data_IF_875015640956
#
_entry.id   IF_875015640956
#
_cell.length_a   1.000
_cell.length_b   1.000
_cell.length_c   1.000
_cell.angle_alpha   90.00
_cell.angle_beta   90.00
_cell.angle_gamma   90.00
#
_symmetry.space_group_name_H-M   'P 1'
#
loop_
_entity.id
_entity.type
_entity.pdbx_description
1 polymer ?
#
# COMPACT_ATOMS: atom_id res chain seq x y z
N UNK A 1 -21.70 -5.63 -8.76
CA UNK A 1 -22.30 -4.11 -8.35
C UNK A 1 -23.78 -4.62 -7.78
N UNK A 2 -24.34 -4.58 -6.84
CA UNK A 2 -25.62 -5.06 -6.50
C UNK A 2 -26.54 -3.25 -6.58
N UNK A 3 -25.77 -2.46 -6.75
CA UNK A 3 -26.93 -1.32 -6.60
C UNK A 3 -26.67 -0.62 -7.55
N UNK A 4 -25.66 -0.84 -8.17
CA UNK A 4 -25.59 0.40 -9.68
C UNK A 4 -26.50 -0.07 -10.89
N UNK A 5 -27.34 0.40 -11.05
CA UNK A 5 -28.06 0.50 -12.57
C UNK A 5 -26.96 0.39 -13.34
N UNK A 6 -26.15 -0.86 -13.96
CA UNK A 6 -25.36 -0.70 -15.13
C UNK A 6 -25.54 0.20 -16.53
N UNK A 7 -25.79 0.79 -16.59
CA UNK A 7 -26.01 1.53 -17.81
C UNK A 7 -25.00 2.34 -18.20
N UNK A 8 -25.02 2.18 -19.93
CA UNK A 8 -23.93 2.84 -20.51
C UNK A 8 -22.72 1.94 -20.80
N UNK A 9 -21.30 2.77 -20.66
CA UNK A 9 -20.47 1.89 -21.07
C UNK A 9 -19.45 1.28 -19.24
N UNK A 10 -20.22 1.10 -18.46
CA UNK A 10 -19.48 0.33 -17.24
C UNK A 10 -19.68 -1.05 -17.96
N UNK A 11 -20.46 -1.72 -18.53
CA UNK A 11 -20.35 -3.44 -18.78
C UNK A 11 -19.18 -3.61 -19.74
N UNK A 12 -18.69 -2.89 -20.43
CA UNK A 12 -17.51 -2.60 -20.91
C UNK A 12 -15.72 -2.41 -20.08
N UNK A 13 -16.03 -2.15 -18.69
CA UNK A 13 -14.95 -1.87 -17.46
C UNK A 13 -14.27 -3.62 -17.32
N UNK A 14 -15.07 -4.53 -17.49
CA UNK A 14 -13.96 -5.65 -17.32
C UNK A 14 -13.32 -6.08 -18.45
N UNK A 15 -13.40 -5.55 -19.87
CA UNK A 15 -12.44 -5.61 -20.64
C UNK A 15 -11.20 -4.55 -20.53
N UNK A 16 -11.15 -3.66 -19.60
CA UNK A 16 -9.70 -3.12 -19.74
C UNK A 16 -8.56 -3.99 -18.35
N UNK A 17 -9.34 -5.36 -18.02
CA UNK A 17 -8.35 -6.32 -17.25
C UNK A 17 -7.05 -6.76 -18.72
N UNK A 18 -7.88 -7.09 -19.72
CA UNK A 18 -7.05 -7.28 -20.58
C UNK A 18 -5.53 -5.95 -21.26
N UNK A 19 -6.10 -5.03 -21.36
CA UNK A 19 -5.17 -4.00 -21.13
C UNK A 19 -4.31 -4.01 -20.08
N UNK A 20 -4.55 -3.83 -19.00
CA UNK A 20 -3.57 -4.21 -17.55
C UNK A 20 -2.57 -4.98 -17.42
N UNK A 21 -3.35 -6.26 -17.86
CA UNK A 21 -2.42 -7.55 -17.68
C UNK A 21 -1.77 -7.86 -19.17
N UNK A 22 -1.43 -7.03 -20.21
CA UNK A 22 -0.98 -6.98 -21.40
C UNK A 22 0.02 -6.25 -21.33
N UNK A 23 -0.27 -4.92 -20.28
CA UNK A 23 0.68 -3.68 -20.19
C UNK A 23 1.15 -4.30 -19.55
N UNK A 24 1.23 -5.30 -18.07
CA UNK A 24 1.92 -5.52 -17.29
C UNK A 24 3.16 -6.80 -17.49
N UNK A 25 2.58 -7.72 -18.38
CA UNK A 25 3.11 -8.49 -19.06
C UNK A 25 4.62 -7.75 -20.07
N UNK A 26 4.01 -6.87 -20.87
CA UNK A 26 5.15 -6.26 -21.64
C UNK A 26 6.23 -5.32 -20.85
N UNK A 27 5.51 -5.09 -19.66
CA UNK A 27 6.73 -4.31 -18.79
C UNK A 27 7.20 -4.89 -17.70
N UNK A 28 7.01 -6.34 -17.56
CA UNK A 28 7.79 -7.21 -16.86
C UNK A 28 8.90 -7.79 -18.20
N UNK A 29 8.69 -8.11 -19.31
CA UNK A 29 9.16 -8.67 -20.34
C UNK A 29 10.45 -7.27 -20.81
N UNK A 30 10.85 -6.29 -20.52
CA UNK A 30 11.41 -5.24 -20.33
C UNK A 30 12.22 -5.01 -19.56
N UNK A 31 11.45 -4.84 -18.43
CA UNK A 31 12.41 -5.29 -17.25
C UNK A 31 13.22 -6.27 -16.50
N UNK A 32 13.30 -7.33 -18.07
CA UNK A 32 14.14 -8.69 -17.61
C UNK A 32 14.93 -8.23 -18.56
N UNK A 33 15.36 -7.21 -19.67
CA UNK A 33 15.93 -6.61 -20.11
C UNK A 33 16.52 -5.50 -19.57
N UNK A 34 16.60 -5.27 -18.32
CA UNK A 34 16.89 -3.89 -17.57
C UNK A 34 16.00 -2.44 -18.08
N UNK A 35 15.39 -2.40 -19.09
CA UNK A 35 14.43 -1.18 -19.52
C UNK A 35 13.23 -0.97 -18.43
N UNK A 36 14.03 -0.87 -16.98
CA UNK A 36 12.91 0.21 -16.04
C UNK A 36 12.59 1.46 -16.54
N UNK A 37 13.65 2.19 -17.20
CA UNK A 37 12.70 3.38 -17.81
C UNK A 37 11.73 3.15 -18.33
N UNK A 38 11.54 2.65 -18.88
CA UNK A 38 9.72 2.09 -20.12
C UNK A 38 8.99 2.05 -18.98
N UNK A 39 8.71 1.20 -17.58
CA UNK A 39 7.93 0.64 -16.44
C UNK A 39 7.86 1.98 -16.21
N UNK A 40 8.63 2.93 -15.66
CA UNK A 40 8.29 4.12 -14.77
C UNK A 40 7.57 5.46 -16.02
N UNK A 41 8.03 5.34 -17.34
CA UNK A 41 7.33 6.12 -18.12
C UNK A 41 6.04 5.80 -18.68
N UNK A 42 5.64 4.65 -18.40
CA UNK A 42 4.21 4.24 -18.92
C UNK A 42 3.18 4.14 -17.69
N UNK A 43 3.74 3.73 -16.38
CA UNK A 43 2.57 3.59 -15.09
C UNK A 43 3.19 5.02 -14.58
N UNK A 44 3.99 5.88 -14.24
CA UNK A 44 4.10 7.05 -14.32
C UNK A 44 3.76 8.09 -14.65
N UNK A 45 4.06 8.25 -16.30
CA UNK A 45 3.58 9.11 -16.94
C UNK A 45 2.59 9.35 -18.13
N UNK A 46 2.53 8.37 -18.54
CA UNK A 46 1.70 8.20 -20.02
C UNK A 46 0.64 7.46 -18.92
N UNK A 47 0.31 6.92 -18.20
CA UNK A 47 -1.07 6.50 -17.46
C UNK A 47 -1.83 7.59 -16.82
N UNK A 48 -1.26 8.11 -16.07
CA UNK A 48 -1.71 9.41 -15.45
C UNK A 48 -1.84 10.77 -16.01
N UNK A 49 -0.95 11.06 -16.95
CA UNK A 49 -1.19 12.44 -17.82
C UNK A 49 -2.32 12.14 -18.35
N UNK A 50 -2.37 10.79 -19.22
CA UNK A 50 -3.84 10.49 -19.96
C UNK A 50 -5.10 10.55 -19.68
N UNK A 51 -5.09 10.03 -18.37
CA UNK A 51 -6.21 9.75 -17.49
C UNK A 51 -6.64 11.22 -17.31
N UNK A 52 -6.00 12.26 -16.70
CA UNK A 52 -6.02 13.62 -16.73
C UNK A 52 -6.67 14.51 -18.09
N UNK A 53 -5.40 14.25 -18.86
CA UNK A 53 -5.95 15.11 -20.28
C UNK A 53 -7.08 14.86 -20.60
N UNK A 54 -7.91 13.08 -20.45
CA UNK A 54 -8.52 12.77 -21.23
C UNK A 54 -10.33 13.38 -20.62
N UNK A 55 -9.61 13.23 -18.92
CA UNK A 55 -10.94 13.22 -17.95
C UNK A 55 -11.51 14.56 -18.58
N UNK A 56 -10.12 15.80 -18.76
CA UNK A 56 -10.74 17.05 -18.99
C UNK A 56 -11.72 17.05 -19.92
N UNK A 57 -10.72 16.52 -20.93
CA UNK A 57 -11.43 16.43 -22.22
C UNK A 57 -12.81 16.39 -23.10
N UNK A 58 -13.21 14.81 -22.27
CA UNK A 58 -14.37 14.12 -22.32
C UNK A 58 -15.58 14.47 -21.15
N UNK A 59 -15.19 15.23 -20.27
CA UNK A 59 -16.26 15.72 -19.80
C UNK A 59 -16.87 16.67 -20.40
N UNK A 60 -17.03 17.52 -21.49
CA UNK A 60 -17.51 18.09 -22.40
C UNK A 60 -18.40 17.29 -22.88
N UNK A 61 -17.73 16.26 -23.31
CA UNK A 61 -18.77 15.07 -24.49
C UNK A 61 -20.09 14.52 -22.88
N UNK A 62 -19.78 13.88 -21.71
CA UNK A 62 -20.55 13.57 -21.20
C UNK A 62 -20.13 13.32 -20.06
N UNK A 63 -20.45 13.90 -19.06
CA UNK A 63 -20.33 14.37 -17.51
C UNK A 63 -20.10 13.10 -16.57
N UNK A 64 -20.90 12.03 -17.11
CA UNK A 64 -21.32 10.48 -16.90
C UNK A 64 -19.86 9.37 -17.29
N UNK A 65 -20.17 9.31 -18.43
CA UNK A 65 -19.15 8.27 -19.23
C UNK A 65 -17.83 8.68 -19.09
N UNK A 66 -17.77 10.25 -19.22
CA UNK A 66 -16.29 10.54 -19.80
C UNK A 66 -14.82 9.87 -18.85
N UNK A 67 -15.41 9.90 -17.65
CA UNK A 67 -14.32 9.37 -16.40
C UNK A 67 -14.13 7.59 -17.44
N UNK A 68 -15.33 6.84 -17.48
CA UNK A 68 -15.07 5.82 -17.83
C UNK A 68 -13.70 5.60 -18.66
N UNK A 69 -14.49 6.72 -20.51
CA UNK A 69 -13.20 6.81 -21.30
C UNK A 69 -12.24 7.27 -20.98
N UNK A 70 -11.81 8.18 -20.13
CA UNK A 70 -10.72 8.71 -19.84
C UNK A 70 -10.02 7.34 -19.04
N UNK A 71 -10.36 6.41 -18.78
CA UNK A 71 -9.88 5.66 -17.96
C UNK A 71 -9.39 4.48 -18.43
N UNK A 72 -10.34 4.05 -19.41
CA UNK A 72 -10.15 3.17 -20.46
C UNK A 72 -8.84 3.89 -21.53
N UNK A 73 -8.76 4.86 -21.82
CA UNK A 73 -8.09 5.71 -22.94
C UNK A 73 -6.29 5.60 -21.86
N UNK A 74 -6.81 5.69 -21.33
CA UNK A 74 -5.33 5.61 -20.65
C UNK A 74 -4.55 4.34 -20.48
N UNK A 75 -5.44 3.45 -20.23
CA UNK A 75 -5.05 1.83 -20.39
C UNK A 75 -4.15 1.61 -21.43
N UNK A 76 -5.54 2.08 -22.27
CA UNK A 76 -4.74 1.64 -24.01
C UNK A 76 -3.80 2.42 -24.44
N UNK A 77 -3.49 3.66 -23.52
CA UNK A 77 -2.02 4.54 -24.35
C UNK A 77 -0.76 4.12 -23.51
N UNK A 78 -1.17 3.58 -22.06
CA UNK A 78 -0.14 2.68 -21.39
C UNK A 78 0.16 1.28 -21.91
N UNK A 79 -0.69 0.60 -22.81
CA UNK A 79 -0.12 -0.30 -23.08
C UNK A 79 0.35 -0.14 -24.64
N UNK A 80 -0.58 0.47 -25.55
CA UNK A 80 0.50 1.18 -26.30
C UNK A 80 1.85 1.25 -26.85
N UNK A 81 1.96 2.26 -25.66
CA UNK A 81 3.34 3.10 -25.05
C UNK A 81 4.07 1.69 -24.50
N UNK A 82 3.65 0.39 -24.14
CA UNK A 82 4.76 -0.30 -23.35
C UNK A 82 5.02 -1.40 -24.68
N UNK A 83 3.85 -1.61 -25.66
CA UNK A 83 4.28 -2.91 -26.74
C UNK A 83 5.38 -2.01 -28.00
N UNK A 84 5.40 -0.86 -27.54
CA UNK A 84 6.63 -0.34 -28.50
C UNK A 84 7.67 -0.85 -28.34
N UNK A 85 8.62 -0.29 -26.91
CA UNK A 85 9.80 -0.98 -26.94
C UNK A 85 9.95 -2.53 -26.73
N UNK A 86 8.60 -3.12 -26.24
CA UNK A 86 8.92 -4.66 -26.51
C UNK A 86 8.98 -5.20 -27.87
N UNK A 87 8.33 -4.60 -28.70
CA UNK A 87 8.75 -4.68 -30.45
C UNK A 87 9.99 -4.82 -30.64
N UNK A 88 10.40 -3.69 -30.58
CA UNK A 88 11.84 -3.29 -30.54
C UNK A 88 12.60 -3.92 -29.86
N UNK A 89 12.82 -4.30 -29.09
CA UNK A 89 13.70 -5.48 -28.29
C UNK A 89 13.52 -6.65 -28.09
N UNK A 90 12.85 -7.48 -28.66
CA UNK A 90 11.88 -8.86 -29.00
C UNK A 90 11.91 -9.12 -30.33
N UNK A 91 11.38 -8.03 -30.91
CA UNK A 91 10.54 -8.70 -32.43
C UNK A 91 9.59 -8.77 -32.24
N UNK A 92 8.81 -8.83 -34.00
CA UNK A 92 7.63 -9.31 -33.72
C UNK A 92 7.71 -10.89 -33.87
N UNK A 93 6.22 -11.43 -33.16
CA UNK A 93 6.35 -12.86 -33.15
C UNK A 93 5.89 -13.54 -34.04
N UNK A 94 6.53 -13.29 -35.28
CA UNK A 94 6.17 -14.12 -36.32
C UNK A 94 6.29 -15.97 -36.74
N UNK A 95 5.47 -16.40 -36.63
CA UNK A 95 5.00 -17.78 -36.88
C UNK A 95 4.55 -18.53 -35.16
N UNK A 96 4.48 -17.45 -34.23
CA UNK A 96 4.22 -17.80 -32.92
C UNK A 96 2.91 -18.80 -33.04
N UNK A 97 2.95 -20.06 -32.38
CA UNK A 97 1.57 -20.51 -32.43
C UNK A 97 1.22 -20.62 -30.75
N UNK A 98 -0.04 -20.97 -30.60
CA UNK A 98 -0.24 -20.86 -28.68
C UNK A 98 -0.47 -22.18 -28.61
N UNK A 99 0.04 -22.57 -27.36
CA UNK A 99 0.48 -23.67 -26.63
C UNK A 99 -0.42 -23.92 -25.66
N UNK A 100 -1.74 -24.57 -25.80
CA UNK A 100 -2.35 -24.71 -24.19
C UNK A 100 -1.68 -24.88 -23.10
N UNK A 101 -0.99 -26.59 -23.68
CA UNK A 101 -0.05 -26.94 -22.59
C UNK A 101 0.83 -26.25 -22.00
N UNK A 102 1.58 -25.35 -22.76
CA UNK A 102 2.49 -24.41 -22.12
C UNK A 102 1.67 -23.54 -21.36
N UNK A 103 1.28 -23.15 -21.81
CA UNK A 103 0.32 -22.22 -21.10
C UNK A 103 -0.32 -22.73 -19.52
N UNK A 104 -0.85 -23.92 -19.86
CA UNK A 104 -1.52 -24.71 -18.36
C UNK A 104 0.52 -25.26 -17.49
N UNK A 105 1.28 -25.48 -17.90
CA UNK A 105 2.52 -25.83 -16.68
C UNK A 105 2.98 -24.51 -16.63
N UNK A 106 2.68 -23.49 -17.44
CA UNK A 106 3.12 -22.06 -16.69
C UNK A 106 2.35 -21.53 -15.54
N UNK A 107 1.19 -21.90 -15.63
CA UNK A 107 0.06 -21.39 -15.31
C UNK A 107 0.29 -21.88 -13.69
N UNK A 108 -0.02 -23.16 -13.91
CA UNK A 108 0.33 -24.19 -12.38
C UNK A 108 1.21 -23.66 -11.74
N UNK A 109 2.70 -23.06 -12.70
CA UNK A 109 3.88 -23.14 -11.94
C UNK A 109 3.77 -21.69 -11.27
N UNK A 110 2.95 -20.83 -11.12
CA UNK A 110 2.72 -19.74 -10.37
C UNK A 110 1.43 -19.21 -9.82
N UNK A 111 0.59 -20.40 -9.98
CA UNK A 111 -0.49 -20.05 -9.24
C UNK A 111 -0.32 -19.65 -7.99
N UNK A 112 0.77 -20.50 -6.95
CA UNK A 112 0.82 -20.29 -5.82
C UNK A 112 1.27 -18.88 -5.74
N UNK A 113 1.90 -18.23 -6.27
CA UNK A 113 2.27 -16.76 -6.18
C UNK A 113 1.23 -15.81 -6.66
N UNK A 114 0.39 -16.44 -7.86
CA UNK A 114 -0.66 -15.35 -7.95
C UNK A 114 -1.17 -15.19 -7.14
N UNK A 115 -1.87 -16.91 -6.38
CA UNK A 115 -2.95 -16.94 -5.10
C UNK A 115 -2.51 -16.00 -3.93
N UNK A 116 -0.66 -15.61 -4.00
CA UNK A 116 -0.32 -15.06 -2.65
C UNK A 116 -0.90 -13.70 -3.32
N UNK A 117 -0.25 -13.34 -4.32
CA UNK A 117 -0.81 -11.70 -4.12
C UNK A 117 -1.85 -11.63 -4.37
N UNK A 118 -2.99 -12.25 -5.07
CA UNK A 118 -4.48 -12.04 -4.80
C UNK A 118 -4.70 -12.27 -3.00
N UNK A 119 -4.13 -12.74 -2.53
CA UNK A 119 -4.68 -12.76 -0.69
C UNK A 119 -3.87 -11.02 -0.18
N UNK A 120 -3.15 -11.16 -0.54
CA UNK A 120 -2.27 -9.54 -0.63
C UNK A 120 -3.43 -8.23 -1.11
N UNK A 121 -3.74 -8.31 -2.45
CA UNK A 121 -4.53 -7.65 -2.76
C UNK A 121 -6.06 -7.58 -2.37
N UNK A 122 -6.42 -8.74 -1.87
CA UNK A 122 -7.83 -9.35 -1.35
C UNK A 122 -7.97 -8.40 0.37
N UNK A 123 -6.65 -8.41 0.83
CA UNK A 123 -6.76 -8.35 1.80
C UNK A 123 -7.13 -6.50 2.60
N UNK A 124 -6.53 -5.85 1.06
CA UNK A 124 -6.57 -4.52 1.02
C UNK A 124 -7.63 -3.50 0.71
N UNK A 125 -8.88 -4.60 0.52
CA UNK A 125 -9.97 -4.43 -0.09
C UNK A 125 -11.19 -5.63 0.62
N UNK A 126 -10.43 -6.31 1.20
CA UNK A 126 -11.88 -6.88 2.34
C UNK A 126 -12.68 -5.95 3.07
N UNK A 127 -11.82 -4.86 3.97
CA UNK A 127 -12.51 -3.67 4.92
C UNK A 127 -13.41 -3.40 3.80
N UNK A 128 -12.92 -2.67 2.86
CA UNK A 128 -14.10 -2.01 2.33
C UNK A 128 -15.36 -2.89 2.05
N UNK A 129 -14.86 -4.30 1.45
CA UNK A 129 -16.56 -4.83 1.21
C UNK A 129 -16.99 -5.89 2.32
N UNK A 130 -16.50 -5.92 3.86
CA UNK A 130 -16.53 -5.91 4.80
C UNK A 130 -17.99 -4.99 5.43
N UNK A 131 -17.12 -3.63 5.57
CA UNK A 131 -18.12 -1.91 5.59
C UNK A 131 -19.20 -2.15 4.67
N UNK A 132 -19.11 -2.65 3.37
CA UNK A 132 -20.43 -2.46 2.96
C UNK A 132 -21.26 -3.00 2.85
N UNK A 133 -21.12 -4.34 3.63
CA UNK A 133 -22.29 -5.60 4.09
C UNK A 133 -23.03 -4.57 5.50
N UNK A 134 -22.69 -3.62 6.19
CA UNK A 134 -22.84 -3.21 7.01
C UNK A 134 -23.50 -1.74 6.87
N UNK A 135 -22.17 -0.84 6.38
CA UNK A 135 -22.62 0.30 6.27
C UNK A 135 -23.24 1.14 5.39
N UNK A 136 -23.87 2.27 5.64
CA UNK A 136 -24.29 3.33 4.30
C UNK A 136 -23.15 3.33 3.21
N UNK A 137 -23.62 3.35 2.18
CA UNK A 137 -22.68 4.04 1.03
C UNK A 137 -21.56 5.01 0.89
N UNK A 138 -22.53 6.49 1.63
CA UNK A 138 -21.96 7.81 2.23
C UNK A 138 -20.73 7.00 3.29
N UNK A 139 -20.74 6.24 4.11
CA UNK A 139 -19.68 5.92 5.16
C UNK A 139 -18.67 5.43 4.11
N UNK A 140 -19.13 4.23 3.32
CA UNK A 140 -17.50 3.77 2.34
C UNK A 140 -17.03 4.62 1.36
N UNK A 141 -18.00 5.41 1.15
CA UNK A 141 -17.05 6.31 0.45
C UNK A 141 -16.08 7.55 1.27
N UNK A 142 -16.77 7.49 2.90
CA UNK A 142 -15.92 8.22 3.72
C UNK A 142 -14.77 7.93 4.00
N UNK A 143 -14.73 6.42 4.52
CA UNK A 143 -13.65 5.15 4.79
C UNK A 143 -12.87 5.41 3.18
N UNK A 144 -13.34 5.03 2.20
CA UNK A 144 -12.19 4.95 0.60
C UNK A 144 -11.29 6.42 0.28
N UNK A 145 -11.95 7.76 1.27
CA UNK A 145 -11.30 8.70 0.89
C UNK A 145 -10.10 8.49 1.90
N UNK A 146 -10.44 8.23 3.22
CA UNK A 146 -9.48 7.91 4.27
C UNK A 146 -8.01 6.83 3.54
N UNK A 147 -8.49 5.78 3.05
CA UNK A 147 -7.33 5.19 2.74
C UNK A 147 -6.16 5.45 1.74
N UNK A 148 -7.44 6.50 0.87
CA UNK A 148 -6.31 7.05 -0.22
C UNK A 148 -5.20 7.68 0.04
N UNK A 149 -6.02 8.32 1.19
CA UNK A 149 -5.02 9.19 2.22
C UNK A 149 -3.63 8.54 2.69
N UNK A 150 -4.38 7.31 3.29
CA UNK A 150 -3.31 6.32 4.63
C UNK A 150 -2.11 5.56 3.36
N UNK A 151 -3.07 5.64 2.21
CA UNK A 151 -2.02 4.81 1.08
C UNK A 151 -0.82 5.46 0.61
N UNK A 152 -0.59 6.62 1.26
CA UNK A 152 1.24 7.63 1.02
C UNK A 152 1.79 6.84 1.44
N UNK A 153 2.02 6.19 2.76
CA UNK A 153 3.41 5.80 3.34
C UNK A 153 3.23 4.53 2.76
N UNK A 154 2.44 3.82 2.24
CA UNK A 154 2.24 2.27 1.37
C UNK A 154 3.11 2.53 -0.44
N UNK A 155 3.14 3.81 -0.27
CA UNK A 155 4.42 4.07 -1.76
C UNK A 155 5.67 3.72 -1.09
N UNK A 156 6.15 4.46 -0.22
CA UNK A 156 7.56 4.00 0.14
C UNK A 156 8.18 2.46 -0.09
N UNK A 157 6.98 1.70 0.40
CA UNK A 157 7.38 0.15 0.47
C UNK A 157 8.39 0.19 -1.29
N UNK A 158 7.29 0.47 -2.31
CA UNK A 158 7.74 -0.18 -3.36
C UNK A 158 8.91 0.56 -3.74
N UNK A 159 9.42 1.35 -3.57
CA UNK A 159 10.53 1.72 -3.75
C UNK A 159 11.62 1.21 -3.55
N UNK A 160 11.58 0.52 -2.14
CA UNK A 160 12.87 -0.35 -2.08
C UNK A 160 12.51 -2.03 -2.48
N UNK A 161 11.71 -2.55 -2.98
CA UNK A 161 11.62 -3.93 -3.41
C UNK A 161 12.20 -4.38 -5.08
N UNK A 162 12.63 -3.45 -5.32
CA UNK A 162 13.43 -3.35 -6.59
C UNK A 162 14.85 -3.99 -6.11
N UNK A 163 15.16 -3.47 -5.07
CA UNK A 163 16.92 -3.55 -4.61
C UNK A 163 16.31 -4.37 -3.70
N UNK A 164 15.60 -5.00 -2.70
CA UNK A 164 15.61 -6.01 -1.84
C UNK A 164 15.75 -7.52 -2.74
N UNK A 165 15.16 -7.72 -3.53
CA UNK A 165 14.85 -8.89 -4.04
C UNK A 165 16.36 -9.28 -4.83
N UNK A 166 17.17 -8.55 -5.47
CA UNK A 166 18.43 -8.92 -6.14
C UNK A 166 19.26 -9.43 -5.10
N UNK A 167 19.28 -8.33 -3.80
CA UNK A 167 20.18 -8.67 -2.72
C UNK A 167 19.86 -9.77 -1.99
N UNK A 168 18.61 -9.90 -1.58
CA UNK A 168 18.36 -11.52 -1.17
C UNK A 168 18.82 -12.73 -1.84
N UNK A 169 18.30 -12.45 -3.27
CA UNK A 169 18.47 -14.27 -3.74
C UNK A 169 20.70 -14.22 -3.66
N UNK A 170 20.91 -13.26 -4.24
CA UNK A 170 22.12 -13.13 -4.12
C UNK A 170 23.08 -13.49 -2.25
N UNK A 171 22.07 -13.72 -1.47
CA UNK A 171 22.75 -13.89 -0.30
C UNK A 171 21.88 -15.30 -0.06
N UNK A 172 21.25 -15.77 -0.81
CA UNK A 172 20.65 -16.94 -0.42
C UNK A 172 21.51 -18.05 -1.07
N UNK A 173 21.78 -17.85 -2.75
CA UNK A 173 22.91 -18.28 -3.26
C UNK A 173 24.05 -18.94 -2.46
N UNK A 174 24.72 -17.85 -1.48
CA UNK A 174 26.14 -18.21 -0.99
C UNK A 174 25.56 -18.58 0.66
N UNK A 175 24.24 -18.74 1.17
CA UNK A 175 24.29 -19.21 2.32
C UNK A 175 24.35 -17.98 2.98
N UNK A 176 24.52 -17.16 2.73
CA UNK A 176 24.66 -15.76 3.85
C UNK A 176 23.47 -15.08 4.16
N UNK A 177 23.16 -16.17 5.96
CA UNK A 177 21.64 -15.90 6.23
C UNK A 177 21.95 -14.68 7.27
N UNK A 178 22.71 -14.49 7.83
CA UNK A 178 23.86 -13.49 8.63
C UNK A 178 22.95 -12.16 8.03
N UNK A 179 23.74 -11.95 6.83
CA UNK A 179 23.09 -10.53 6.25
C UNK A 179 22.40 -10.23 5.76
N UNK A 180 21.42 -11.30 5.23
CA UNK A 180 20.05 -11.35 5.26
C UNK A 180 19.41 -10.94 6.30
N UNK A 181 19.45 -11.52 7.33
CA UNK A 181 18.90 -10.70 8.53
C UNK A 181 19.04 -9.44 8.90
N UNK A 182 20.62 -9.01 8.89
CA UNK A 182 20.72 -7.71 9.14
C UNK A 182 20.22 -6.83 8.29
N UNK A 183 20.18 -6.93 6.23
CA UNK A 183 19.65 -6.37 5.34
C UNK A 183 18.12 -6.07 5.79
N UNK A 184 17.41 -7.05 5.96
CA UNK A 184 15.98 -7.36 6.52
C UNK A 184 15.96 -6.12 7.54
N UNK A 185 16.57 -6.76 8.53
CA UNK A 185 16.81 -5.63 9.63
C UNK A 185 16.44 -4.29 9.31
N UNK A 186 17.46 -3.54 8.67
CA UNK A 186 18.17 -2.19 8.40
C UNK A 186 16.61 -1.49 7.74
N UNK A 187 16.29 -2.12 6.49
CA UNK A 187 15.52 -1.31 5.31
C UNK A 187 14.38 -1.75 5.94
N UNK A 188 13.83 -2.71 7.02
CA UNK A 188 12.51 -2.87 7.93
C UNK A 188 12.78 -1.53 8.66
N UNK A 189 13.75 -1.23 9.29
CA UNK A 189 13.76 -0.22 10.09
C UNK A 189 13.41 1.50 9.64
N UNK A 190 14.26 1.36 8.20
CA UNK A 190 13.81 2.72 7.66
C UNK A 190 12.45 2.61 7.10
N UNK A 191 11.91 1.65 6.41
CA UNK A 191 10.39 1.53 6.50
C UNK A 191 9.43 2.06 7.04
N UNK A 192 9.37 1.36 9.25
CA UNK A 192 8.82 1.73 9.50
C UNK A 192 8.97 3.04 10.24
N UNK A 193 10.25 3.66 10.26
CA UNK A 193 10.45 4.88 10.79
C UNK A 193 10.21 6.06 9.96
N UNK A 194 9.69 5.04 8.42
CA UNK A 194 9.19 6.60 7.46
C UNK A 194 7.70 6.61 7.59
N UNK A 195 7.42 5.59 7.73
CA UNK A 195 5.86 5.37 7.47
C UNK A 195 5.24 5.55 9.07
N UNK A 196 5.80 5.62 10.08
CA UNK A 196 5.32 5.96 11.65
C UNK A 196 5.19 7.56 11.10
N UNK A 197 6.24 7.94 10.69
CA UNK A 197 6.72 9.52 10.62
C UNK A 197 5.15 10.12 9.89
N UNK A 198 5.00 9.67 8.57
CA UNK A 198 4.08 9.74 7.97
C UNK A 198 2.72 10.24 8.86
N UNK A 199 2.60 8.61 9.34
CA UNK A 199 1.03 8.66 10.11
C UNK A 199 0.63 8.82 11.05
N UNK A 200 2.05 10.29 12.11
CA UNK A 200 1.78 10.86 12.69
C UNK A 200 1.73 12.26 12.42
N UNK A 201 2.07 12.83 11.07
CA UNK A 201 2.04 13.62 10.39
C UNK A 201 0.92 14.05 9.72
N UNK A 202 0.12 12.41 9.25
CA UNK A 202 -1.59 12.97 8.81
C UNK A 202 -2.39 12.26 9.89
N UNK A 203 -2.22 11.40 10.99
CA UNK A 203 -3.03 10.84 11.65
C UNK A 203 -3.49 11.74 12.76
N UNK A 204 -2.29 12.82 12.98
CA UNK A 204 -2.61 13.63 14.18
C UNK A 204 -3.25 14.66 14.23
N UNK A 205 -3.38 15.52 12.79
CA UNK A 205 -4.10 16.53 12.26
C UNK A 205 -5.16 15.81 11.05
N UNK A 206 -5.91 14.91 11.81
CA UNK A 206 -6.40 13.67 11.03
C UNK A 206 -7.79 14.90 10.37
N UNK A 207 -8.48 15.59 11.30
CA UNK A 207 -9.65 16.10 10.72
C UNK A 207 -9.25 17.25 10.23
N UNK A 208 -8.22 17.82 10.00
CA UNK A 208 -7.74 18.86 8.83
C UNK A 208 -7.39 18.32 8.06
N UNK A 209 -6.47 17.40 7.70
CA UNK A 209 -6.44 16.18 6.71
C UNK A 209 -7.33 16.10 6.04
N UNK A 210 -8.78 15.18 6.35
CA UNK A 210 -10.04 14.66 5.92
C UNK A 210 -10.31 16.04 5.31
N UNK A 211 -10.71 17.31 5.94
CA UNK A 211 -11.51 18.68 5.64
C UNK A 211 -10.57 19.19 4.39
N UNK A 212 -9.16 19.00 3.97
CA UNK A 212 -8.88 19.02 2.75
C UNK A 212 -9.82 18.23 1.70
N UNK A 213 -10.27 16.86 2.18
CA UNK A 213 -10.94 16.58 0.43
C UNK A 213 -12.62 17.08 0.74
N UNK A 214 -13.30 17.67 1.90
CA UNK A 214 -14.12 17.97 2.00
C UNK A 214 -14.58 18.06 3.37
N UNK A 215 -15.63 18.72 4.21
CA UNK A 215 -16.19 18.90 4.92
C UNK A 215 -16.93 17.47 5.63
N UNK A 216 -17.34 16.41 4.11
CA UNK A 216 -18.13 15.79 4.53
C UNK A 216 -17.24 14.37 5.37
N UNK A 217 -15.98 14.43 4.41
CA UNK A 217 -14.66 13.44 4.97
C UNK A 217 -14.33 13.41 6.47
N UNK A 218 -14.96 14.89 7.10
CA UNK A 218 -14.17 14.95 8.41
C UNK A 218 -14.15 13.35 9.62
N UNK A 219 -15.67 12.88 9.39
CA UNK A 219 -16.17 11.75 10.00
C UNK A 219 -15.01 10.37 9.70
N UNK A 220 -14.14 10.59 8.93
CA UNK A 220 -13.57 9.47 8.61
C UNK A 220 -12.37 9.34 9.43
N UNK A 221 -11.68 10.63 10.26
CA UNK A 221 -10.18 11.19 10.74
C UNK A 221 -10.21 9.76 11.74
N UNK A 222 -11.06 8.69 12.70
CA UNK A 222 -10.98 7.87 13.17
C UNK A 222 -10.35 6.44 12.69
N UNK A 223 -11.05 6.16 11.31
CA UNK A 223 -10.74 5.45 10.47
C UNK A 223 -9.87 5.57 9.84
N UNK A 224 -9.18 7.11 9.70
CA UNK A 224 -7.82 7.44 8.55
C UNK A 224 -6.65 7.12 9.67
N UNK A 225 -6.64 7.28 10.80
CA UNK A 225 -5.63 6.69 12.51
C UNK A 225 -5.54 5.58 12.31
N UNK A 226 -6.78 4.36 12.10
CA UNK A 226 -6.30 3.10 12.58
C UNK A 226 -6.01 2.65 10.91
N UNK A 227 -6.09 3.45 9.86
CA UNK A 227 -5.89 3.11 8.46
C UNK A 227 -3.99 3.33 8.53
N UNK A 228 -3.60 4.45 8.74
CA UNK A 228 -2.12 4.78 9.14
C UNK A 228 -1.84 4.10 10.03
N UNK A 229 -1.89 3.32 11.24
CA UNK A 229 -1.32 2.60 12.31
C UNK A 229 -1.42 1.49 11.37
N UNK A 230 -2.19 0.99 10.44
CA UNK A 230 -2.53 -0.75 10.01
C UNK A 230 -1.17 -0.51 8.90
N UNK A 231 -0.59 0.37 8.25
CA UNK A 231 0.15 0.63 7.35
C UNK A 231 2.02 -0.09 7.86
N UNK A 232 2.32 1.26 9.13
CA UNK A 232 3.31 1.05 10.63
C UNK A 232 3.00 -0.62 10.84
N UNK A 233 1.69 -0.83 10.93
CA UNK A 233 2.02 -2.68 11.75
C UNK A 233 2.53 -3.30 10.63
N UNK A 234 1.88 -2.91 9.29
CA UNK A 234 2.25 -4.15 8.35
C UNK A 234 4.00 -4.20 7.25
N UNK A 235 4.78 -2.88 8.06
CA UNK A 235 6.15 -2.40 7.44
C UNK A 235 6.95 -4.09 8.10
N UNK A 236 6.61 -4.44 8.87
CA UNK A 236 7.56 -5.49 9.20
C UNK A 236 7.24 -7.10 8.39
N UNK A 237 6.09 -6.98 8.22
CA UNK A 237 5.85 -8.41 7.61
C UNK A 237 5.87 -8.17 5.98
N UNK A 238 6.16 -7.10 5.42
CA UNK A 238 6.52 -6.21 3.88
C UNK A 238 8.22 -6.66 3.77
N UNK A 239 9.04 -6.87 3.97
CA UNK A 239 9.74 -6.95 4.45
C UNK A 239 10.61 -7.82 4.54
N UNK A 240 9.76 -8.77 5.80
CA UNK A 240 9.75 -10.28 5.90
C UNK A 240 9.80 -10.64 4.51
N UNK A 241 8.23 -10.53 4.05
CA UNK A 241 7.75 -11.77 2.81
C UNK A 241 8.67 -11.65 1.52
N UNK A 242 9.47 -10.42 1.27
CA UNK A 242 10.29 -10.24 0.20
C UNK A 242 11.44 -11.20 0.01
N UNK A 243 11.94 -11.71 1.14
CA UNK A 243 12.59 -12.96 1.74
C UNK A 243 11.57 -14.51 1.51
N UNK A 244 10.32 -14.29 2.57
CA UNK A 244 9.59 -15.73 2.62
C UNK A 244 9.67 -16.10 1.08
N UNK A 245 9.31 -15.50 -0.04
CA UNK A 245 8.55 -15.24 -1.26
C UNK A 245 10.09 -16.15 -1.66
N UNK A 246 11.01 -16.23 -1.54
CA UNK A 246 11.96 -17.01 -2.12
C UNK A 246 12.03 -18.28 -1.47
N UNK A 247 12.07 -18.09 0.02
CA UNK A 247 12.62 -19.45 0.96
C UNK A 247 11.22 -20.47 1.36
N UNK A 248 9.71 -19.87 1.21
CA UNK A 248 9.08 -20.93 1.96
C UNK A 248 7.70 -19.94 1.18
N UNK A 249 7.45 -19.73 0.39
CA UNK A 249 6.29 -19.59 -0.46
C UNK A 249 4.99 -20.19 -0.12
N UNK A 250 4.93 -21.37 -0.14
CA UNK A 250 3.77 -22.22 0.37
C UNK A 250 3.54 -22.01 2.22
N UNK A 251 4.33 -21.08 3.25
CA UNK A 251 4.25 -21.03 4.34
C UNK A 251 3.55 -19.67 4.21
N UNK A 252 4.33 -18.93 3.43
CA UNK A 252 4.18 -17.14 3.31
C UNK A 252 2.27 -17.18 2.96
N UNK A 253 1.74 -18.12 2.17
CA UNK A 253 0.58 -17.85 1.36
C UNK A 253 -0.42 -18.22 2.28
N UNK A 254 0.24 -19.72 2.94
CA UNK A 254 -1.03 -20.04 4.02
C UNK A 254 -1.55 -18.80 5.58
N UNK A 255 -0.26 -18.44 5.44
CA UNK A 255 0.13 -17.04 6.79
C UNK A 255 -0.79 -15.97 5.68
N UNK A 256 -1.13 -15.80 5.26
CA UNK A 256 -1.54 -14.67 3.96
C UNK A 256 -3.06 -14.60 3.82
N UNK A 257 -3.54 -16.00 3.79
CA UNK A 257 -4.84 -16.59 3.73
C UNK A 257 -5.72 -16.59 5.09
N UNK A 258 -4.62 -16.70 6.23
CA UNK A 258 -5.07 -16.74 7.97
C UNK A 258 -5.51 -15.75 8.47
N UNK A 259 -4.59 -14.32 7.42
CA UNK A 259 -4.47 -13.08 7.75
C UNK A 259 -5.81 -12.64 7.07
N UNK A 260 -6.42 -13.03 6.26
CA UNK A 260 -7.33 -12.35 5.42
C UNK A 260 -8.82 -13.23 6.46
N UNK A 261 -8.84 -14.43 6.87
CA UNK A 261 -9.64 -14.66 7.73
C UNK A 261 -9.52 -13.95 9.22
N UNK A 262 -8.69 -13.76 9.88
CA UNK A 262 -8.24 -13.00 11.08
C UNK A 262 -8.72 -11.33 10.61
N UNK A 263 -8.39 -11.07 9.80
CA UNK A 263 -9.47 -9.57 8.95
C UNK A 263 -10.76 -10.38 9.48
N UNK A 264 -10.98 -10.62 8.61
CA UNK A 264 -12.90 -10.42 8.69
C UNK A 264 -13.52 -11.03 9.60
N UNK A 265 -12.49 -12.25 10.52
CA UNK A 265 -13.60 -12.73 12.09
C UNK A 265 -13.26 -11.02 12.75
N UNK A 266 -12.38 -10.71 13.16
CA UNK A 266 -12.09 -9.34 14.09
C UNK A 266 -12.97 -8.24 13.25
N UNK A 267 -12.88 -7.71 12.20
CA UNK A 267 -13.78 -6.70 11.92
C UNK A 267 -15.13 -6.70 11.84
N UNK A 268 -15.26 -8.03 11.70
CA UNK A 268 -16.71 -8.35 11.95
C UNK A 268 -17.63 -8.05 13.26
N UNK A 269 -16.30 -8.99 14.09
CA UNK A 269 -16.72 -8.94 15.82
C UNK A 269 -16.61 -7.41 16.39
N UNK A 270 -15.71 -6.68 15.60
CA UNK A 270 -16.05 -5.30 16.25
C UNK A 270 -16.58 -4.18 15.64
N UNK A 271 -17.47 -4.87 14.66
CA UNK A 271 -19.01 -3.98 14.26
C UNK A 271 -19.25 -4.65 14.79
N UNK A 272 -19.69 -5.75 15.29
CA UNK A 272 -21.05 -6.00 16.06
C UNK A 272 -20.76 -5.44 17.62
N UNK A 273 -19.71 -5.26 17.91
CA UNK A 273 -19.27 -4.70 19.29
C UNK A 273 -19.86 -2.52 19.27
N UNK A 274 -19.66 -2.45 18.49
CA UNK A 274 -19.70 -1.23 18.01
C UNK A 274 -21.69 -0.99 17.95
N UNK A 275 -22.13 -2.03 17.36
CA UNK A 275 -23.96 -2.06 17.61
C UNK A 275 -24.14 -1.97 18.72
N UNK A 276 -23.46 -2.73 19.83
CA UNK A 276 -23.72 -2.68 21.38
C UNK A 276 -23.90 -1.68 22.16
N UNK A 277 -22.99 -0.57 21.85
CA UNK A 277 -22.62 0.80 22.02
C UNK A 277 -23.62 1.36 22.42
N UNK A 278 -24.67 2.51 23.14
CA UNK A 278 -25.05 3.35 22.84
C UNK A 278 -24.52 4.68 22.39
N UNK A 279 -24.56 4.78 20.94
CA UNK A 279 -23.86 5.91 20.37
C UNK A 279 -24.98 6.18 19.61
N UNK A 280 -25.03 7.81 18.65
CA UNK A 280 -26.02 8.31 18.25
C UNK A 280 -26.21 7.55 17.13
N UNK A 281 -27.39 7.41 15.98
CA UNK A 281 -27.81 6.13 15.08
C UNK A 281 -26.90 7.24 13.89
N UNK A 282 -26.35 8.40 13.69
CA UNK A 282 -25.48 8.87 12.63
C UNK A 282 -24.44 9.01 12.65
N UNK A 283 -23.72 8.53 14.48
CA UNK A 283 -22.30 7.91 14.19
C UNK A 283 -21.95 6.50 14.05
N UNK A 284 -23.30 5.32 13.76
CA UNK A 284 -22.79 4.05 14.01
C UNK A 284 -22.09 4.01 12.85
N UNK A 285 -22.20 4.45 11.59
CA UNK A 285 -21.61 3.97 10.69
C UNK A 285 -20.03 4.48 10.58
N UNK A 286 -19.78 5.49 10.79
CA UNK A 286 -18.14 5.93 11.24
C UNK A 286 -17.23 5.30 12.10
N UNK A 287 -18.15 5.15 13.10
CA UNK A 287 -17.45 4.00 14.64
C UNK A 287 -17.52 2.56 13.83
N UNK A 288 -18.39 2.21 12.74
CA UNK A 288 -17.91 0.92 12.05
C UNK A 288 -17.24 0.62 11.22
N UNK A 289 -17.09 2.15 10.62
CA UNK A 289 -15.84 2.26 9.61
C UNK A 289 -14.44 2.26 10.51
N UNK A 290 -14.04 2.72 11.72
CA UNK A 290 -13.09 2.77 12.49
C UNK A 290 -12.57 1.18 12.81
N UNK A 291 -14.01 1.14 13.17
CA UNK A 291 -13.82 -0.55 13.65
C UNK A 291 -13.48 -1.64 12.71
N UNK A 292 -13.80 -1.31 11.23
CA UNK A 292 -13.01 -2.37 9.89
C UNK A 292 -11.64 -1.98 9.83
N UNK A 293 -11.24 -0.64 10.11
CA UNK A 293 -10.14 -0.36 9.94
C UNK A 293 -8.86 -0.58 11.34
N UNK A 294 -9.53 -1.20 12.31
CA UNK A 294 -8.84 -1.59 13.58
C UNK A 294 -8.98 -3.04 13.65
N UNK A 295 -9.87 -3.61 12.96
CA UNK A 295 -9.20 -5.26 12.21
C UNK A 295 -8.60 -5.10 11.49
N UNK A 296 -8.08 -4.46 10.19
CA UNK A 296 -7.40 -4.28 9.67
C UNK A 296 -5.84 -4.56 10.31
N UNK A 297 -5.96 -3.43 11.04
CA UNK A 297 -4.77 -3.06 11.67
C UNK A 297 -3.82 -4.31 12.74
N UNK A 298 -5.30 -4.25 13.08
CA UNK A 298 -4.64 -6.31 14.05
C UNK A 298 -4.63 -7.01 13.67
N UNK A 299 -5.08 -7.14 12.31
CA UNK A 299 -4.87 -8.74 11.67
C UNK A 299 -3.66 -8.48 10.59
N UNK A 300 -3.21 -7.20 10.59
CA UNK A 300 -1.57 -6.75 9.74
C UNK A 300 -0.87 -6.97 11.27
N UNK A 301 -0.90 -6.66 12.53
CA UNK A 301 0.09 -6.70 13.41
C UNK A 301 0.63 -8.01 13.52
N UNK A 302 -0.60 -8.83 13.42
CA UNK A 302 -0.85 -10.47 13.47
C UNK A 302 0.21 -10.76 12.75
N UNK A 303 0.33 -11.05 11.47
CA UNK A 303 0.67 -11.05 10.68
C UNK A 303 1.79 -10.78 9.94
N UNK A 304 2.39 -9.63 10.20
CA UNK A 304 3.76 -9.20 10.57
C UNK A 304 4.80 -9.63 11.91
N UNK A 305 3.98 -10.13 12.86
CA UNK A 305 4.95 -10.63 13.60
C UNK A 305 4.89 -12.12 13.18
N UNK A 306 4.48 -13.00 12.84
CA UNK A 306 4.07 -14.29 12.44
C UNK A 306 5.05 -13.94 10.90
N UNK A 307 4.99 -13.30 10.39
CA UNK A 307 5.88 -13.46 9.02
C UNK A 307 7.08 -13.30 9.58
N UNK A 308 7.66 -12.00 10.62
CA UNK A 308 9.18 -12.07 11.26
C UNK A 308 9.77 -13.40 11.92
N UNK A 309 9.04 -13.90 12.45
CA UNK A 309 9.45 -14.83 13.50
C UNK A 309 9.18 -16.24 12.56
N UNK A 310 8.66 -16.36 11.51
CA UNK A 310 9.45 -17.72 10.67
C UNK A 310 10.62 -17.15 10.04
N UNK A 311 10.36 -16.12 9.28
CA UNK A 311 11.73 -15.36 8.70
C UNK A 311 12.99 -15.67 9.71
N UNK A 312 12.99 -15.30 10.75
CA UNK A 312 13.91 -15.30 11.88
C UNK A 312 14.65 -16.87 11.77
N UNK A 313 13.10 -17.75 11.91
CA UNK A 313 13.43 -19.46 12.52
C UNK A 313 14.35 -20.00 11.15
N UNK A 314 13.67 -18.95 9.61
CA UNK A 314 14.33 -19.76 9.22
C UNK A 314 15.85 -19.48 8.56
N UNK A 315 16.27 -17.95 8.99
CA UNK A 315 17.28 -17.55 8.66
C UNK A 315 18.53 -18.15 9.91
N UNK A 316 17.83 -19.16 11.18
CA UNK A 316 18.91 -19.10 12.10
C UNK A 316 19.24 -17.44 12.96
N UNK A 317 18.66 -16.30 12.61
CA UNK A 317 19.26 -15.25 13.09
C UNK A 317 18.18 -14.39 13.63
N UNK A 318 18.49 -13.23 14.49
CA UNK A 318 17.17 -12.35 15.25
C UNK A 318 17.30 -11.63 14.36
N UNK A 319 16.03 -10.75 13.73
CA UNK A 319 15.44 -10.02 12.97
C UNK A 319 15.13 -8.71 13.77
N UNK A 320 15.93 -7.45 13.77
CA UNK A 320 16.10 -6.74 14.80
C UNK A 320 15.55 -5.45 13.95
N UNK A 321 14.29 -4.99 13.63
CA UNK A 321 13.33 -3.97 13.43
C UNK A 321 12.75 -2.88 14.05
N UNK A 322 12.70 -3.17 15.23
CA UNK A 322 12.66 -2.38 16.15
C UNK A 322 13.70 -1.63 16.99
N UNK A 323 13.52 -0.36 17.11
CA UNK A 323 14.85 0.56 17.86
C UNK A 323 14.09 1.36 18.88
N UNK A 324 14.81 1.27 19.96
CA UNK A 324 14.22 1.88 21.01
C UNK A 324 13.71 3.60 20.98
N UNK A 325 14.84 3.89 20.11
CA UNK A 325 14.40 5.46 19.12
C UNK A 325 13.19 6.07 18.33
N UNK A 326 12.59 4.75 18.02
CA UNK A 326 11.72 4.93 17.53
C UNK A 326 10.41 5.29 18.04
N UNK A 327 10.85 4.36 19.64
CA UNK A 327 9.54 4.92 20.62
C UNK A 327 9.14 5.98 21.07
N UNK A 328 10.70 6.33 21.32
CA UNK A 328 10.77 7.95 22.06
C UNK A 328 9.88 8.76 20.44
N UNK A 329 10.83 8.99 19.54
CA UNK A 329 10.26 9.67 18.62
C UNK A 329 9.10 9.11 18.09
N UNK A 330 8.06 8.21 18.04
CA UNK A 330 6.80 8.51 18.06
C UNK A 330 5.98 9.45 19.23
N UNK A 331 6.59 8.60 20.52
CA UNK A 331 5.67 9.51 21.81
C UNK A 331 6.04 11.31 21.45
N UNK A 332 7.21 11.42 21.56
CA UNK A 332 7.74 13.05 21.49
C UNK A 332 6.89 13.78 20.76
N UNK A 333 6.59 13.30 19.01
CA UNK A 333 6.19 13.85 18.24
C UNK A 333 4.62 13.41 18.55
N UNK A 334 3.97 12.69 18.87
CA UNK A 334 2.37 12.52 19.18
C UNK A 334 2.03 13.69 20.57
N UNK A 335 3.11 13.77 21.93
CA UNK A 335 2.98 14.54 22.53
C UNK A 335 2.78 15.93 21.78
N UNK A 336 3.84 16.40 20.95
CA UNK A 336 3.78 17.63 20.31
C UNK A 336 2.66 17.87 19.37
N UNK A 337 1.97 17.16 18.81
CA UNK A 337 1.19 17.67 17.76
C UNK A 337 -0.10 17.51 18.52
N UNK A 338 -0.29 16.43 19.51
CA UNK A 338 -1.80 16.86 20.44
C UNK A 338 -1.33 18.12 20.92
N UNK A 339 -0.36 18.61 21.74
CA UNK A 339 -0.04 20.01 22.24
C UNK A 339 -0.71 21.00 20.82
N UNK A 340 -0.26 20.65 19.88
CA UNK A 340 -0.75 21.65 18.94
C UNK A 340 -1.88 21.45 18.50
N UNK A 341 -2.74 20.45 18.02
CA UNK A 341 -4.44 20.08 18.13
C UNK A 341 -5.23 20.59 19.19
N UNK A 342 -4.38 20.45 20.44
CA UNK A 342 -5.49 21.05 21.16
C UNK A 342 -5.42 22.57 21.33
N UNK A 343 -4.64 23.36 21.24
CA UNK A 343 -4.72 24.71 20.73
C UNK A 343 -5.47 25.28 20.25
N UNK A 344 -6.95 26.15 20.64
CA UNK A 344 -8.30 26.22 19.81
C UNK A 344 -8.15 26.83 18.70
N UNK A 345 -7.24 26.58 17.79
CA UNK A 345 -6.75 27.37 16.29
C UNK A 345 -8.28 27.17 15.68
N UNK A 346 -9.01 28.33 15.31
CA UNK A 346 -10.08 29.23 14.40
C UNK A 346 -9.48 28.51 12.91
N UNK A 347 -8.13 28.12 12.75
CA UNK A 347 -7.33 28.07 11.42
C UNK A 347 -6.90 26.30 11.42
N UNK A 348 -7.74 25.46 10.88
CA UNK A 348 -7.33 23.98 10.24
C UNK A 348 -5.92 24.77 9.38
N UNK A 349 -5.90 25.31 8.55
CA UNK A 349 -4.53 25.34 7.99
C UNK A 349 -3.38 25.54 8.62
N UNK A 350 -3.25 26.03 9.79
CA UNK A 350 -2.37 26.20 10.67
C UNK A 350 -1.53 24.95 11.77
N UNK A 351 -2.40 23.78 11.35
CA UNK A 351 -2.57 22.57 11.88
C UNK A 351 -1.40 22.13 11.11
N UNK A 352 -2.06 22.21 9.77
CA UNK A 352 -0.84 21.00 8.22
C UNK A 352 -0.17 22.18 8.24
N UNK A 353 -0.04 23.62 8.32
CA UNK A 353 1.20 24.05 7.51
C UNK A 353 2.10 24.47 8.79
N UNK A 354 2.24 24.14 9.68
CA UNK A 354 3.02 24.76 11.16
C UNK A 354 3.16 23.58 11.95
N UNK A 355 1.75 22.75 11.81
CA UNK A 355 2.01 21.56 12.67
C UNK A 355 2.52 20.21 12.02
N UNK A 356 2.37 19.75 10.97
CA UNK A 356 2.72 18.84 10.21
C UNK A 356 4.15 19.04 10.11
N UNK A 357 4.69 20.31 9.56
CA UNK A 357 6.28 20.56 9.34
C UNK A 357 6.83 20.19 10.84
N UNK A 358 6.15 20.60 11.78
CA UNK A 358 6.98 20.62 13.55
C UNK A 358 7.04 19.07 14.15
N UNK A 359 5.73 18.39 13.22
CA UNK A 359 5.96 16.79 13.83
C UNK A 359 6.74 16.08 13.61
N UNK A 360 6.75 16.26 11.75
CA UNK A 360 8.00 15.47 10.91
C UNK A 360 9.40 16.01 11.40
N UNK A 361 9.63 17.20 11.60
CA UNK A 361 10.95 17.81 12.27
C UNK A 361 11.49 17.39 13.26
N UNK A 362 11.05 17.07 14.63
CA UNK A 362 10.80 16.63 15.59
C UNK A 362 10.71 15.32 15.38
N UNK A 363 10.25 14.61 15.22
CA UNK A 363 9.85 13.28 14.57
C UNK A 363 12.03 12.64 13.62
N UNK A 364 12.06 13.61 13.07
CA UNK A 364 13.13 13.07 11.88
C UNK A 364 14.55 13.45 12.90
N UNK A 365 14.49 14.52 13.60
CA UNK A 365 15.22 14.92 14.16
C UNK A 365 15.90 13.65 15.42
N UNK A 366 14.49 13.31 15.94
CA UNK A 366 15.28 12.15 16.71
C UNK A 366 15.49 10.79 16.41
N UNK A 367 15.04 10.63 15.25
CA UNK A 367 15.34 9.16 14.19
C UNK A 367 16.85 9.02 13.78
N UNK A 368 17.03 10.63 13.52
CA UNK A 368 18.28 11.03 13.09
C UNK A 368 19.61 10.91 14.09
N UNK A 369 19.38 11.62 14.89
CA UNK A 369 20.26 11.29 16.19
C UNK A 369 20.17 10.11 17.07
N UNK A 370 19.09 9.30 16.82
CA UNK A 370 19.63 8.25 18.00
C UNK A 370 19.08 7.04 16.81
N UNK A 371 18.34 7.34 16.40
CA UNK A 371 17.92 6.00 15.74
C UNK A 371 18.55 5.26 14.31
N UNK A 372 19.61 6.29 13.46
CA UNK A 372 20.40 5.93 12.81
C UNK A 372 21.83 5.64 12.84
N UNK A 373 22.06 4.29 12.93
CA UNK A 373 23.45 4.08 13.07
C UNK A 373 24.73 4.29 12.24
N UNK A 374 25.80 4.26 12.67
CA UNK A 374 27.15 4.27 11.53
C UNK A 374 26.76 4.40 10.09
N UNK A 375 26.34 2.91 10.17
CA UNK A 375 25.59 2.24 8.58
C UNK A 375 25.23 2.48 8.26
N UNK A 376 23.85 3.22 8.75
CA UNK A 376 22.65 3.97 8.17
C UNK A 376 22.85 5.72 7.63
N UNK A 377 23.89 5.89 8.56
CA UNK A 377 24.40 7.49 7.59
C UNK A 377 25.53 7.53 6.83
N UNK A 378 25.92 6.33 6.11
CA UNK A 378 27.17 6.37 5.22
C UNK A 378 25.91 6.70 3.90
N UNK A 379 24.78 6.14 3.98
CA UNK A 379 24.14 6.35 2.43
C UNK A 379 24.12 7.29 1.93
N UNK A 380 23.84 8.06 3.43
CA UNK A 380 23.46 10.72 3.04
C UNK A 380 24.82 10.70 2.88
N UNK A 381 26.30 10.64 3.34
CA UNK A 381 27.31 11.03 2.71
C UNK A 381 27.55 10.89 1.27
N UNK A 382 27.72 12.03 0.92
CA UNK A 382 28.06 12.11 -0.37
C UNK A 382 29.56 11.86 -1.08
N UNK A 383 29.57 10.66 -1.71
CA UNK A 383 31.12 10.01 -1.84
C UNK A 383 31.53 11.41 -2.60
N UNK A 384 32.87 11.87 -1.58
CA UNK A 384 33.91 12.46 -2.52
C UNK A 384 34.48 11.71 -3.41
N UNK A 385 33.82 12.20 -4.71
CA UNK A 385 35.65 11.51 -5.41
C UNK A 385 36.16 12.06 -5.38
#
# INVERSE_FOLDING_TARGET
FPNSGINGLDRFLPLAIFAIVATDIALSALAYKFDIASTVRARAIVEPWTISIAAGALYFYSARDGLILSYVASLAAALLFALWPLWRSYGFAWGWRPSVKRSLVIAQRNLPLAAADAAEWGSRRLDLAILGLFASPAVVGIYYVAQQVASLPQKLKTSFDPILGPVITRNLQTRNYAEIAKQVGQVGFWIIAAQAGIALALGIPGEAVMGLMGPEFVGGTAALAFLLAAEVAAATAVVSESALVYMARHRNLLISIGMLAVQALVSVGLIMLVDDIPVQPEYVGLYQAAAVACGLMISLGIGSLIKSRLLSRLLGQPIRVWRWALLVAVAAAALLGMAIVSVPARLEWVELAIGVPAILGLYGWIIWRWGFGPEDRVLFRKKKD
#
